data_IF_308908111233
#
_entry.id   IF_308908111233
#
_cell.length_a   1.000
_cell.length_b   1.000
_cell.length_c   1.000
_cell.angle_alpha   90.00
_cell.angle_beta   90.00
_cell.angle_gamma   90.00
#
_symmetry.space_group_name_H-M   'P 1'
#
loop_
_entity.id
_entity.type
_entity.pdbx_description
1 polymer ?
#
# COMPACT_ATOMS: atom_id res chain seq x y z
N UNK A 1 24.39 -8.39 0.48
CA UNK A 1 23.61 -7.74 -0.34
C UNK A 1 22.88 -9.39 -0.24
N UNK A 2 21.48 -9.61 -0.21
CA UNK A 2 20.99 -10.82 -0.44
C UNK A 2 21.35 -11.00 -1.98
N UNK A 3 21.83 -12.23 -2.37
CA UNK A 3 22.01 -12.85 -4.38
C UNK A 3 21.18 -13.71 -4.44
N UNK A 4 20.51 -14.59 -2.89
CA UNK A 4 19.24 -15.33 -3.37
C UNK A 4 17.95 -14.89 -3.39
N UNK A 5 17.98 -15.17 -5.10
CA UNK A 5 16.60 -14.36 -5.61
C UNK A 5 15.47 -14.53 -4.92
N UNK A 6 15.23 -16.19 -4.65
CA UNK A 6 13.71 -16.54 -3.78
C UNK A 6 13.96 -15.74 -2.46
N UNK A 7 15.25 -16.02 -1.39
CA UNK A 7 15.22 -15.42 -0.17
C UNK A 7 15.15 -13.72 -0.41
N UNK A 8 15.31 -13.01 -1.43
CA UNK A 8 14.80 -11.72 -1.32
C UNK A 8 13.56 -11.43 -1.79
N UNK A 9 12.67 -12.16 -2.60
CA UNK A 9 11.38 -11.61 -2.77
C UNK A 9 10.62 -12.02 -1.72
N UNK A 10 10.66 -13.16 -1.14
CA UNK A 10 10.35 -13.58 0.14
C UNK A 10 10.38 -12.07 0.97
N UNK A 11 11.25 -11.87 1.41
CA UNK A 11 11.45 -10.76 1.98
C UNK A 11 10.71 -9.41 1.74
N UNK A 12 11.11 -9.30 0.09
CA UNK A 12 9.96 -8.05 0.10
C UNK A 12 8.42 -8.15 -0.07
N UNK A 13 8.41 -9.76 -0.59
CA UNK A 13 6.59 -10.04 -0.23
C UNK A 13 6.19 -9.53 1.19
N UNK A 14 6.88 -10.09 2.01
CA UNK A 14 6.43 -9.83 3.09
C UNK A 14 6.62 -8.82 3.81
N UNK A 15 7.52 -7.80 3.54
CA UNK A 15 7.18 -6.27 3.95
C UNK A 15 5.95 -5.56 3.19
N UNK A 16 6.32 -6.39 1.97
CA UNK A 16 5.07 -5.27 0.97
C UNK A 16 3.52 -5.36 1.60
N UNK A 17 3.32 -6.65 1.59
CA UNK A 17 2.29 -7.15 2.19
C UNK A 17 2.31 -6.72 3.60
N UNK A 18 2.95 -6.51 4.62
CA UNK A 18 2.83 -5.56 6.15
C UNK A 18 2.27 -4.62 5.92
N UNK A 19 2.85 -3.90 4.92
CA UNK A 19 2.19 -2.75 4.48
C UNK A 19 0.44 -2.92 4.33
N UNK A 20 0.06 -3.65 3.30
CA UNK A 20 -1.14 -4.17 3.31
C UNK A 20 -1.86 -4.69 4.42
N UNK A 21 -1.29 -5.76 5.08
CA UNK A 21 -2.18 -6.37 6.49
C UNK A 21 -2.62 -4.81 7.09
N UNK A 22 -1.53 -3.90 7.53
CA UNK A 22 -1.43 -2.68 8.82
C UNK A 22 -2.81 -1.71 8.56
N UNK A 23 -2.96 -1.82 6.73
CA UNK A 23 -4.15 -0.73 6.54
C UNK A 23 -5.10 -1.16 5.85
N UNK A 24 -5.19 -2.29 5.67
CA UNK A 24 -6.62 -3.31 5.56
C UNK A 24 -7.07 -3.66 7.15
N UNK A 25 -6.08 -3.79 8.23
CA UNK A 25 -6.60 -3.88 9.66
C UNK A 25 -7.76 -2.54 10.09
N UNK A 26 -6.34 -1.39 10.11
CA UNK A 26 -6.75 -0.14 9.72
C UNK A 26 -8.40 -0.15 9.17
N UNK A 27 -8.37 -0.30 8.26
CA UNK A 27 -10.22 -0.38 7.21
C UNK A 27 -10.78 -0.73 8.08
N UNK A 28 -11.05 -1.95 8.17
CA UNK A 28 -12.38 -3.19 8.75
C UNK A 28 -12.35 -2.92 10.19
N UNK A 29 -11.21 -2.37 11.02
CA UNK A 29 -12.13 -2.00 12.26
C UNK A 29 -12.34 -0.07 12.36
N UNK A 30 -12.01 0.30 11.56
CA UNK A 30 -12.91 2.04 11.53
C UNK A 30 -13.58 2.47 10.66
N UNK A 31 -13.85 1.53 9.29
CA UNK A 31 -14.35 2.08 8.11
C UNK A 31 -16.12 2.33 8.18
N UNK A 32 -16.56 0.93 9.45
CA UNK A 32 -17.75 1.53 9.89
C UNK A 32 -18.28 2.03 10.77
N UNK A 33 -19.42 2.70 11.21
CA UNK A 33 -20.39 2.92 10.57
C UNK A 33 -19.92 4.11 9.65
N UNK A 34 -18.73 4.75 9.77
CA UNK A 34 -18.15 6.38 8.98
C UNK A 34 -18.80 6.18 7.71
N UNK A 35 -17.40 5.22 7.14
CA UNK A 35 -17.69 5.40 5.42
C UNK A 35 -18.93 4.52 4.66
N UNK A 36 -19.96 4.29 5.30
CA UNK A 36 -21.05 3.69 4.70
C UNK A 36 -21.95 4.87 4.89
N UNK A 37 -21.87 5.98 5.18
CA UNK A 37 -22.90 6.92 5.67
C UNK A 37 -22.22 8.07 4.77
N UNK A 38 -21.06 8.15 4.38
CA UNK A 38 -20.81 9.13 3.12
C UNK A 38 -21.48 9.22 1.79
N UNK A 39 -21.96 10.87 1.61
CA UNK A 39 -22.27 10.98 0.22
C UNK A 39 -20.89 10.89 -0.89
N UNK A 40 -21.62 9.48 -1.53
CA UNK A 40 -20.72 8.78 -2.63
C UNK A 40 -20.40 9.42 -3.63
N UNK A 41 -20.07 9.67 -4.74
CA UNK A 41 -20.18 9.72 -6.19
C UNK A 41 -20.67 8.64 -6.80
N UNK A 42 -21.72 9.12 -8.02
CA UNK A 42 -21.87 7.65 -8.91
C UNK A 42 -21.14 6.77 -9.42
N UNK A 43 -20.08 6.93 -9.68
CA UNK A 43 -18.77 6.41 -9.93
C UNK A 43 -17.77 5.90 -9.08
N UNK A 44 -17.85 5.76 -7.63
CA UNK A 44 -17.09 5.68 -6.60
C UNK A 44 -17.55 3.74 -6.91
N UNK A 45 -16.42 2.86 -6.95
CA UNK A 45 -16.79 1.35 -7.10
C UNK A 45 -16.97 0.85 -5.82
N UNK A 46 -17.69 -0.64 -6.10
CA UNK A 46 -18.57 -1.61 -5.08
C UNK A 46 -17.23 -1.47 -4.44
N UNK A 47 -17.71 -2.00 -2.80
CA UNK A 47 -16.83 -1.49 -1.69
C UNK A 47 -15.91 -3.14 -2.16
N UNK A 48 -16.29 -4.34 -2.72
CA UNK A 48 -15.61 -5.67 -2.94
C UNK A 48 -14.50 -5.35 -3.81
N UNK A 49 -14.50 -4.05 -4.57
CA UNK A 49 -13.16 -4.06 -5.56
C UNK A 49 -12.13 -4.13 -5.21
N UNK A 50 -12.01 -3.12 -4.16
CA UNK A 50 -11.09 -2.79 -3.68
C UNK A 50 -10.19 -4.23 -2.86
N UNK A 51 -10.53 -4.99 -2.96
CA UNK A 51 -9.79 -6.06 -2.22
C UNK A 51 -8.79 -6.69 -3.24
N UNK A 52 -9.64 -7.36 -4.57
CA UNK A 52 -8.77 -7.56 -5.41
C UNK A 52 -7.90 -6.57 -6.36
N UNK A 53 -8.37 -5.45 -6.40
CA UNK A 53 -7.06 -4.04 -7.15
C UNK A 53 -6.54 -4.04 -6.12
N UNK A 54 -6.41 -4.22 -4.92
CA UNK A 54 -5.23 -3.79 -3.99
C UNK A 54 -4.16 -5.01 -4.16
N UNK A 55 -5.17 -6.11 -3.50
CA UNK A 55 -3.81 -7.51 -3.74
C UNK A 55 -3.33 -7.74 -4.69
N UNK A 56 -3.77 -7.10 -6.09
CA UNK A 56 -2.70 -6.99 -7.28
C UNK A 56 -2.02 -6.24 -7.27
N UNK A 57 -2.31 -5.12 -6.81
CA UNK A 57 -0.73 -3.66 -6.81
C UNK A 57 0.11 -4.37 -5.96
N UNK A 58 -0.20 -4.89 -4.60
CA UNK A 58 1.19 -5.27 -3.91
C UNK A 58 1.75 -6.50 -4.35
N UNK A 59 1.17 -7.04 -5.49
CA UNK A 59 2.18 -8.64 -5.88
C UNK A 59 2.79 -7.60 -6.82
N UNK A 60 1.94 -6.57 -7.70
CA UNK A 60 2.93 -6.49 -9.06
C UNK A 60 4.32 -5.33 -8.14
N UNK A 61 4.21 -4.62 -6.96
CA UNK A 61 5.09 -3.50 -6.04
C UNK A 61 5.79 -4.75 -5.52
N UNK A 62 6.03 -5.87 -5.23
CA UNK A 62 6.87 -6.98 -4.61
C UNK A 62 7.54 -7.11 -5.70
N UNK A 63 7.31 -7.68 -6.91
CA UNK A 63 7.93 -7.88 -8.08
C UNK A 63 8.69 -7.24 -8.49
N UNK A 64 7.84 -5.24 -8.87
CA UNK A 64 8.89 -4.39 -9.47
C UNK A 64 9.79 -4.35 -8.39
N UNK A 65 9.84 -4.28 -6.88
CA UNK A 65 11.38 -3.88 -6.10
C UNK A 65 12.09 -5.31 -6.26
N UNK A 66 11.69 -6.33 -6.15
CA UNK A 66 13.04 -7.76 -6.65
C UNK A 66 13.16 -7.39 -7.59
N UNK A 67 12.78 -7.06 -8.88
CA UNK A 67 13.15 -7.11 -9.79
C UNK A 67 14.36 -5.97 -10.18
N UNK A 68 14.04 -4.57 -9.43
CA UNK A 68 15.10 -3.82 -9.62
C UNK A 68 16.06 -4.00 -8.41
N UNK A 69 16.07 -4.89 -7.47
CA UNK A 69 16.98 -5.43 -6.35
C UNK A 69 17.81 -6.08 -6.49
N UNK A 70 17.72 -6.73 -8.08
CA UNK A 70 18.63 -7.57 -8.63
C UNK A 70 19.37 -7.29 -10.08
N UNK A 71 19.14 -6.13 -10.55
CA UNK A 71 19.15 -5.36 -11.80
C UNK A 71 20.77 -5.00 -11.66
N UNK A 72 21.58 -4.72 -12.43
CA UNK A 72 22.93 -4.07 -12.45
C UNK A 72 22.98 -2.88 -12.09
N UNK A 73 22.07 -2.23 -12.54
CA UNK A 73 22.21 -0.34 -12.70
C UNK A 73 21.56 0.08 -11.56
N UNK A 74 20.95 -0.75 -10.38
CA UNK A 74 19.99 -0.66 -9.21
C UNK A 74 21.17 0.21 -8.52
N UNK A 75 20.44 1.48 -7.79
CA UNK A 75 20.83 2.31 -6.98
C UNK A 75 19.92 2.26 -5.85
N UNK A 76 20.73 2.70 -4.26
CA UNK A 76 20.00 2.54 -3.30
C UNK A 76 19.12 3.81 -2.96
N UNK A 77 18.81 4.78 -4.03
CA UNK A 77 17.96 5.94 -3.65
C UNK A 77 16.71 5.60 -3.77
N UNK A 78 16.80 4.96 -4.78
CA UNK A 78 15.56 3.85 -5.39
C UNK A 78 14.91 3.19 -4.28
N UNK A 79 16.01 2.74 -4.08
CA UNK A 79 15.44 1.47 -2.97
C UNK A 79 14.45 2.37 -1.70
N UNK A 80 15.32 2.84 -1.23
CA UNK A 80 14.87 3.96 -0.40
C UNK A 80 13.38 5.16 -0.27
N UNK A 81 13.58 5.45 -1.85
CA UNK A 81 11.87 5.50 -2.25
C UNK A 81 10.88 5.05 -2.35
N UNK A 82 11.34 3.60 -2.85
CA UNK A 82 10.31 2.30 -2.28
C UNK A 82 9.84 2.26 -0.68
N UNK A 83 10.73 2.07 0.06
CA UNK A 83 10.13 1.98 1.39
C UNK A 83 9.61 3.55 2.03
N UNK A 84 10.00 4.65 1.22
CA UNK A 84 9.03 5.96 1.34
C UNK A 84 7.77 5.65 0.95
N UNK A 85 7.30 5.20 -0.37
CA UNK A 85 5.98 4.52 -0.86
C UNK A 85 5.68 3.76 0.20
N UNK A 86 5.50 2.98 0.39
CA UNK A 86 4.84 1.79 1.23
C UNK A 86 4.52 2.95 2.67
N UNK A 87 5.59 3.29 3.30
CA UNK A 87 5.35 4.04 4.89
C UNK A 87 3.66 4.89 4.06
N UNK A 88 3.97 5.56 3.28
CA UNK A 88 2.60 6.78 2.65
C UNK A 88 1.51 5.82 2.15
N UNK A 89 1.57 4.81 1.59
CA UNK A 89 0.96 3.40 1.30
C UNK A 89 0.10 3.29 2.43
N UNK A 90 0.26 2.92 3.44
CA UNK A 90 -0.20 2.52 4.55
C UNK A 90 -0.67 3.41 5.48
N UNK A 91 0.15 4.84 5.97
CA UNK A 91 -0.14 5.85 5.99
C UNK A 91 -1.79 6.24 5.80
N UNK A 92 -1.99 6.24 4.55
CA UNK A 92 -3.21 6.61 3.79
C UNK A 92 -4.07 5.91 4.78
N UNK A 93 -4.53 4.69 4.88
CA UNK A 93 -5.56 4.06 5.14
C UNK A 93 -6.19 4.38 6.80
N UNK A 94 -4.61 4.82 7.43
CA UNK A 94 -4.34 5.64 9.00
C UNK A 94 -5.54 6.67 8.83
N UNK A 95 -4.91 7.64 8.00
CA UNK A 95 -5.00 9.48 8.12
C UNK A 95 -7.00 8.94 7.43
N UNK A 96 -7.00 8.19 6.17
CA UNK A 96 -8.82 8.04 6.05
C UNK A 96 -9.22 7.68 7.26
N UNK A 97 -9.30 6.27 7.54
CA UNK A 97 -10.32 5.28 7.94
C UNK A 97 -10.34 5.50 9.65
N UNK A 98 -8.96 6.07 10.02
CA UNK A 98 -8.52 5.71 11.56
C UNK A 98 -9.21 7.03 11.93
N UNK A 99 -9.00 8.24 11.12
CA UNK A 99 -8.52 9.61 11.91
C UNK A 99 -9.78 10.38 10.90
N UNK A 100 -10.38 9.51 10.56
CA UNK A 100 -11.19 10.50 9.62
C UNK A 100 -11.27 12.07 8.53
N UNK A 101 -9.82 11.77 8.38
CA UNK A 101 -9.06 13.44 7.97
C UNK A 101 -9.11 13.06 6.48
N UNK A 102 -10.04 13.58 5.71
CA UNK A 102 -10.71 13.17 4.01
C UNK A 102 -9.61 13.89 3.39
N UNK A 103 -9.34 15.68 3.78
CA UNK A 103 -8.08 16.48 3.52
C UNK A 103 -6.88 15.81 3.37
N UNK A 104 -6.39 15.55 4.59
CA UNK A 104 -5.17 14.70 4.97
C UNK A 104 -4.82 14.05 3.82
N UNK A 105 -5.86 12.82 4.34
CA UNK A 105 -5.17 11.93 3.37
C UNK A 105 -5.41 11.99 1.82
N UNK A 106 -5.78 12.97 1.37
CA UNK A 106 -6.02 13.33 -0.22
C UNK A 106 -4.42 13.87 -0.33
N UNK A 107 -3.78 14.66 0.58
CA UNK A 107 -2.69 15.17 1.14
C UNK A 107 -1.82 14.01 0.94
N UNK A 108 -1.63 13.28 1.86
CA UNK A 108 -1.01 11.77 1.92
C UNK A 108 -1.03 11.06 0.75
N UNK A 109 -2.35 10.96 -0.26
CA UNK A 109 -2.28 10.15 -1.34
C UNK A 109 -1.51 10.85 -2.75
N UNK A 110 -1.59 12.04 -2.84
CA UNK A 110 -0.62 13.08 -3.69
C UNK A 110 0.84 12.73 -3.39
N UNK A 111 1.33 12.33 -2.37
CA UNK A 111 2.89 12.21 -1.97
C UNK A 111 3.30 11.78 -1.85
#
# INVERSE_FOLDING_TARGET
MLKNKILSFILFFLITYSASVIGGLATVSFKEPWYSLLIKPNFNPPDWIFAPVWTTLYLMMTIAIWKFWHDKNRDMNTVYIYFIHLIFNTTWSIVFFVFHKMVLALVVLIA
#
